data_IF_548684436727
#
_entry.id   IF_548684436727
#
_cell.length_a   1.000
_cell.length_b   1.000
_cell.length_c   1.000
_cell.angle_alpha   90.00
_cell.angle_beta   90.00
_cell.angle_gamma   90.00
#
_symmetry.space_group_name_H-M   'P 1'
#
loop_
_entity.id
_entity.type
_entity.pdbx_description
1 polymer ?
#
# COMPACT_ATOMS: atom_id res chain seq x y z
N UNK A 1 -8.41 -30.63 33.17
CA UNK A 1 -9.26 -29.90 31.80
C UNK A 1 -7.88 -29.93 30.57
N UNK A 2 -7.92 -30.69 29.27
CA UNK A 2 -7.53 -31.26 28.36
C UNK A 2 -6.63 -29.28 27.96
N UNK A 3 -5.08 -29.54 27.92
CA UNK A 3 -4.77 -28.56 26.86
C UNK A 3 -5.16 -28.73 25.59
N UNK A 4 -6.22 -28.71 24.99
CA UNK A 4 -6.12 -28.79 23.59
C UNK A 4 -6.01 -27.46 23.28
N UNK A 5 -3.93 -27.17 22.73
CA UNK A 5 -3.68 -26.12 22.24
C UNK A 5 -4.04 -26.06 21.08
N UNK A 6 -4.75 -24.98 20.45
CA UNK A 6 -4.76 -24.87 19.03
C UNK A 6 -3.44 -24.86 18.28
N UNK A 7 -2.79 -26.09 17.25
CA UNK A 7 -1.89 -25.98 16.64
C UNK A 7 -1.67 -24.68 15.42
N UNK A 8 -0.58 -23.93 15.04
CA UNK A 8 -0.41 -23.52 14.28
C UNK A 8 -1.30 -23.94 13.05
N UNK A 9 -3.10 -22.55 12.61
CA UNK A 9 -3.03 -23.24 11.50
C UNK A 9 -2.82 -23.35 9.64
N UNK A 10 -1.27 -23.11 9.91
CA UNK A 10 -0.53 -22.87 8.89
C UNK A 10 -0.01 -24.45 8.74
N UNK A 11 0.49 -25.51 9.49
CA UNK A 11 1.52 -26.33 9.51
C UNK A 11 0.24 -27.75 9.27
N UNK A 12 -0.02 -27.81 8.27
CA UNK A 12 -0.71 -28.91 7.70
C UNK A 12 0.00 -30.06 6.91
N UNK A 13 -0.07 -31.18 7.60
CA UNK A 13 0.91 -32.38 7.32
C UNK A 13 -0.04 -32.70 6.01
N UNK A 14 0.74 -32.71 4.76
CA UNK A 14 -0.17 -33.40 3.64
C UNK A 14 0.27 -35.09 3.67
N UNK A 15 0.69 -35.40 4.56
CA UNK A 15 0.88 -37.14 4.67
C UNK A 15 -0.46 -37.87 4.88
N UNK A 16 -1.35 -37.16 5.63
CA UNK A 16 -2.29 -37.45 6.30
C UNK A 16 -3.72 -37.42 5.61
N UNK A 17 -3.62 -37.43 4.46
CA UNK A 17 -5.03 -36.95 3.17
C UNK A 17 -4.83 -38.93 2.34
N UNK A 18 -5.99 -39.58 2.46
CA UNK A 18 -6.25 -40.71 1.93
C UNK A 18 -7.07 -40.30 0.73
N UNK A 19 -7.74 -39.74 0.91
CA UNK A 19 -8.47 -39.60 -0.66
C UNK A 19 -8.89 -37.92 -0.92
N UNK A 20 -9.57 -37.47 -2.35
CA UNK A 20 -10.28 -35.98 -2.47
C UNK A 20 -10.95 -36.24 -1.24
N UNK A 21 -12.05 -36.89 -0.99
CA UNK A 21 -13.18 -36.55 -0.16
C UNK A 21 -13.10 -35.81 1.55
N UNK A 22 -11.77 -36.45 1.43
CA UNK A 22 -11.20 -36.00 3.05
C UNK A 22 -10.23 -34.94 2.70
N UNK A 23 -9.95 -35.06 2.00
CA UNK A 23 -8.79 -33.28 1.87
C UNK A 23 -10.07 -32.37 1.53
N UNK A 24 -10.85 -32.58 1.03
CA UNK A 24 -12.42 -31.31 1.08
C UNK A 24 -13.08 -31.58 2.01
N UNK A 25 -13.14 -32.19 3.08
CA UNK A 25 -13.84 -32.20 4.42
C UNK A 25 -12.94 -31.65 5.28
N UNK A 26 -11.38 -31.42 5.18
CA UNK A 26 -10.19 -31.28 6.38
C UNK A 26 -10.36 -29.81 5.82
N UNK A 27 -10.17 -29.79 4.66
CA UNK A 27 -10.08 -27.93 4.12
C UNK A 27 -10.97 -26.81 4.34
N UNK A 28 -12.84 -28.08 4.39
CA UNK A 28 -14.01 -26.68 4.79
C UNK A 28 -13.92 -26.91 6.35
N UNK A 29 -13.79 -27.81 6.78
CA UNK A 29 -13.65 -28.04 8.36
C UNK A 29 -12.39 -27.04 8.75
N UNK A 30 -11.46 -26.43 8.17
CA UNK A 30 -10.13 -25.99 8.37
C UNK A 30 -10.59 -24.40 8.10
N UNK A 31 -11.26 -24.10 7.09
CA UNK A 31 -11.62 -23.03 6.57
C UNK A 31 -12.64 -21.96 7.96
N UNK A 32 -13.72 -23.25 8.08
CA UNK A 32 -14.63 -22.56 9.00
C UNK A 32 -14.45 -22.44 10.67
N UNK A 33 -12.49 -23.24 11.05
CA UNK A 33 -11.88 -23.20 12.10
C UNK A 33 -11.21 -21.88 11.71
N UNK A 34 -10.68 -22.04 10.78
CA UNK A 34 -9.03 -20.59 10.79
C UNK A 34 -10.03 -20.00 9.29
N UNK A 35 -10.67 -18.92 9.44
CA UNK A 35 -11.43 -17.50 8.27
C UNK A 35 -10.10 -17.27 7.46
N UNK A 36 -9.36 -16.78 8.03
CA UNK A 36 -7.73 -16.18 7.16
C UNK A 36 -7.08 -17.65 6.11
N UNK A 37 -7.43 -18.85 6.15
CA UNK A 37 -7.04 -19.89 5.49
C UNK A 37 -8.08 -19.87 4.08
N UNK A 38 -9.45 -19.19 4.26
CA UNK A 38 -10.41 -19.03 3.01
C UNK A 38 -9.96 -18.11 2.14
N UNK A 39 -9.38 -16.86 2.87
CA UNK A 39 -8.69 -15.92 2.17
C UNK A 39 -7.87 -16.20 1.11
N UNK A 40 -6.75 -17.16 2.08
CA UNK A 40 -5.39 -17.69 1.45
C UNK A 40 -5.83 -18.56 0.24
N UNK A 41 -6.61 -19.30 0.23
CA UNK A 41 -7.39 -20.38 -0.56
C UNK A 41 -7.99 -19.38 -1.84
N UNK A 42 -8.32 -18.21 -1.59
CA UNK A 42 -9.32 -17.73 -2.49
C UNK A 42 -7.87 -16.64 -3.50
N UNK A 43 -7.56 -16.06 -2.81
CA UNK A 43 -5.71 -15.69 -3.31
C UNK A 43 -5.51 -16.76 -3.99
N UNK A 44 -5.00 -17.88 -3.83
CA UNK A 44 -4.31 -18.90 -4.49
C UNK A 44 -5.50 -18.80 -5.79
N UNK A 45 -6.88 -18.96 -5.35
CA UNK A 45 -7.57 -19.42 -6.87
C UNK A 45 -7.59 -18.28 -7.36
N UNK A 46 -7.78 -16.94 -7.23
CA UNK A 46 -7.80 -15.69 -7.98
C UNK A 46 -6.59 -15.42 -8.74
N UNK A 47 -5.08 -15.96 -8.62
CA UNK A 47 -3.94 -16.12 -9.01
C UNK A 47 -4.06 -17.29 -10.13
N UNK A 48 -4.57 -18.28 -9.57
CA UNK A 48 -4.78 -19.54 -11.00
C UNK A 48 -5.96 -18.96 -11.90
N UNK A 49 -6.99 -18.61 -11.59
CA UNK A 49 -8.04 -17.91 -12.41
C UNK A 49 -7.74 -17.09 -13.05
N UNK A 50 -6.42 -15.98 -12.64
CA UNK A 50 -6.04 -14.99 -13.11
C UNK A 50 -4.61 -15.65 -14.45
N UNK A 51 -4.14 -16.79 -13.83
CA UNK A 51 -3.24 -17.53 -14.91
C UNK A 51 -3.83 -18.33 -15.57
N UNK A 52 -5.22 -18.93 -15.88
CA UNK A 52 -5.93 -19.79 -16.59
C UNK A 52 -6.84 -19.20 -17.72
N UNK A 53 -7.59 -17.94 -17.18
CA UNK A 53 -8.50 -17.08 -18.06
C UNK A 53 -8.20 -16.27 -18.81
N UNK A 54 -7.19 -15.33 -18.21
CA UNK A 54 -6.44 -14.07 -18.98
C UNK A 54 -5.17 -14.98 -19.98
N UNK A 55 -4.96 -14.94 -21.14
CA UNK A 55 -3.81 -14.92 -21.56
C UNK A 55 -3.50 -14.18 -20.96
N UNK A 56 -2.05 -13.73 -21.16
CA UNK A 56 -0.93 -12.96 -20.46
C UNK A 56 -1.43 -11.44 -20.53
N UNK A 57 -1.67 -11.39 -22.09
CA UNK A 57 -2.28 -10.11 -23.36
C UNK A 57 -3.39 -9.62 -22.19
N UNK A 58 -4.30 -10.08 -22.29
CA UNK A 58 -5.65 -9.67 -21.27
C UNK A 58 -5.75 -9.14 -19.61
N UNK A 59 -4.41 -9.53 -18.78
CA UNK A 59 -4.37 -9.22 -17.88
C UNK A 59 -3.60 -7.89 -17.55
N UNK A 60 -2.78 -7.85 -18.69
CA UNK A 60 -1.86 -6.28 -18.60
C UNK A 60 -3.24 -5.20 -19.28
N UNK A 61 -4.05 -5.81 -20.09
CA UNK A 61 -4.77 -4.85 -20.51
C UNK A 61 -6.34 -4.30 -19.70
N UNK A 62 -6.52 -5.36 -19.35
CA UNK A 62 -7.51 -5.39 -17.55
C UNK A 62 -7.00 -4.45 -16.15
N UNK A 63 -5.78 -4.27 -16.76
CA UNK A 63 -4.92 -4.21 -14.93
C UNK A 63 -4.55 -2.32 -15.88
N UNK A 64 -3.90 -2.46 -17.21
CA UNK A 64 -3.73 -1.04 -17.62
C UNK A 64 -5.10 0.01 -17.69
N UNK A 65 -6.19 -0.48 -17.69
CA UNK A 65 -7.45 -0.24 -17.97
C UNK A 65 -7.76 0.48 -16.69
N UNK A 66 -7.58 -0.71 -15.74
CA UNK A 66 -7.84 -0.10 -13.87
C UNK A 66 -7.13 1.06 -13.15
N UNK A 67 -6.11 0.65 -13.77
CA UNK A 67 -4.66 1.40 -13.23
C UNK A 67 -4.98 3.32 -14.42
N UNK A 68 -5.41 3.00 -15.58
CA UNK A 68 -5.72 4.38 -16.10
C UNK A 68 -6.79 5.05 -15.70
N UNK A 69 -7.87 4.72 -15.16
CA UNK A 69 -8.78 4.88 -14.87
C UNK A 69 -9.02 5.65 -13.41
N UNK A 70 -8.23 4.47 -12.58
CA UNK A 70 -7.43 5.01 -10.94
C UNK A 70 -7.24 6.35 -10.78
N UNK A 71 -6.91 7.54 -11.97
CA UNK A 71 -6.17 8.66 -11.43
C UNK A 71 -7.15 9.69 -11.77
N UNK A 72 -7.96 9.88 -11.96
CA UNK A 72 -8.49 10.80 -12.27
C UNK A 72 -10.66 10.47 -12.09
N UNK A 73 -11.45 10.80 -10.97
CA UNK A 73 -12.46 10.45 -10.87
C UNK A 73 -13.69 10.69 -11.85
N UNK A 74 -14.69 10.38 -12.01
CA UNK A 74 -16.06 10.54 -12.78
C UNK A 74 -16.28 12.04 -13.16
N UNK A 75 -16.30 12.50 -11.90
CA UNK A 75 -16.80 13.99 -11.93
C UNK A 75 -15.84 14.54 -12.52
N UNK A 76 -14.36 14.96 -12.29
CA UNK A 76 -13.63 15.20 -13.19
C UNK A 76 -13.44 14.88 -14.04
N UNK A 77 -13.40 13.83 -14.43
CA UNK A 77 -13.24 13.53 -15.95
C UNK A 77 -14.79 14.60 -17.40
N UNK A 78 -15.91 14.58 -16.24
CA UNK A 78 -16.85 15.02 -16.86
C UNK A 78 -16.61 16.81 -16.81
N UNK A 79 -15.84 16.61 -15.36
CA UNK A 79 -15.74 18.47 -15.69
C UNK A 79 -14.79 18.97 -16.01
N UNK A 80 -13.84 17.81 -17.40
CA UNK A 80 -12.98 18.48 -17.95
C UNK A 80 -13.20 18.39 -19.38
N UNK A 81 -14.00 17.36 -19.53
CA UNK A 81 -14.78 16.87 -21.38
C UNK A 81 -15.69 17.91 -20.99
N UNK A 82 -16.07 18.86 -19.88
CA UNK A 82 -17.01 20.29 -20.51
C UNK A 82 -16.30 21.14 -20.95
N UNK A 83 -15.07 21.22 -21.14
CA UNK A 83 -13.91 21.94 -21.36
C UNK A 83 -13.57 21.90 -22.95
N UNK A 84 -14.00 23.13 -23.84
CA UNK A 84 -13.08 22.70 -24.88
C UNK A 84 -11.87 22.58 -25.65
N UNK A 85 -11.50 23.01 -25.21
CA UNK A 85 -10.23 22.43 -25.10
C UNK A 85 -10.03 20.89 -25.04
N UNK A 86 -10.13 19.98 -23.97
CA UNK A 86 -10.06 19.36 -23.66
C UNK A 86 -10.92 18.03 -24.39
N UNK A 87 -12.18 18.34 -24.85
CA UNK A 87 -13.06 17.94 -25.48
C UNK A 87 -12.58 18.16 -27.30
N UNK A 88 -11.59 19.01 -27.57
CA UNK A 88 -11.33 19.14 -28.90
C UNK A 88 -9.54 17.78 -28.78
N UNK A 89 -9.08 17.94 -27.88
CA UNK A 89 -8.17 16.82 -27.67
C UNK A 89 -8.83 15.05 -27.77
N UNK A 90 -9.93 15.27 -26.65
CA UNK A 90 -10.72 13.88 -27.21
C UNK A 90 -10.78 13.96 -28.63
N UNK A 91 -11.52 14.51 -29.70
CA UNK A 91 -11.55 14.21 -30.60
C UNK A 91 -10.30 13.69 -31.19
N UNK A 92 -9.46 14.35 -31.06
CA UNK A 92 -8.44 13.61 -31.75
C UNK A 92 -7.80 12.38 -31.08
N UNK A 93 -7.92 12.59 -30.29
CA UNK A 93 -7.50 11.23 -29.18
C UNK A 93 -7.98 9.80 -30.37
N UNK A 94 -9.66 10.08 -30.13
CA UNK A 94 -10.56 9.17 -30.58
C UNK A 94 -10.16 9.14 -31.99
N UNK A 95 -9.77 10.29 -33.41
CA UNK A 95 -9.47 10.06 -34.25
C UNK A 95 -7.99 9.41 -34.75
N UNK A 96 -7.03 9.23 -33.61
CA UNK A 96 -6.00 8.39 -33.81
C UNK A 96 -6.42 7.37 -33.83
N UNK A 97 -7.42 6.44 -32.93
CA UNK A 97 -7.92 5.13 -32.50
C UNK A 97 -8.39 4.65 -33.76
N UNK A 98 -9.19 5.76 -34.24
CA UNK A 98 -9.68 5.15 -35.66
C UNK A 98 -8.95 4.93 -36.26
N UNK A 99 -8.01 5.64 -36.02
CA UNK A 99 -6.54 5.36 -37.49
C UNK A 99 -5.50 4.29 -37.34
N UNK A 100 -5.48 3.47 -36.12
CA UNK A 100 -4.40 3.47 -35.60
C UNK A 100 -3.15 3.79 -35.89
N UNK A 101 -3.18 5.34 -35.78
CA UNK A 101 -1.86 6.22 -35.65
C UNK A 101 -1.73 7.07 -34.77
N UNK A 102 -0.62 7.49 -33.82
CA UNK A 102 -0.54 7.93 -33.26
C UNK A 102 -0.21 9.77 -34.06
N UNK A 103 -1.52 10.88 -33.56
CA UNK A 103 -0.87 11.80 -34.62
C UNK A 103 0.11 13.04 -33.60
N UNK A 104 1.30 13.29 -34.72
CA UNK A 104 2.52 14.44 -34.00
C UNK A 104 1.68 15.43 -33.38
N UNK A 105 0.41 16.15 -33.70
CA UNK A 105 -0.55 16.94 -33.28
C UNK A 105 -0.89 16.99 -32.02
N UNK A 106 -1.03 16.08 -31.51
CA UNK A 106 -0.95 15.52 -30.39
C UNK A 106 0.25 15.01 -29.23
N UNK A 107 1.43 14.39 -29.51
CA UNK A 107 2.15 14.39 -29.31
C UNK A 107 2.84 16.06 -28.95
N UNK A 108 3.08 16.86 -29.71
CA UNK A 108 3.26 17.69 -29.57
C UNK A 108 2.77 18.70 -28.10
N UNK A 109 1.22 18.22 -28.15
CA UNK A 109 0.80 19.26 -27.56
C UNK A 109 0.40 18.51 -26.10
N UNK A 110 0.81 17.46 -25.89
CA UNK A 110 1.05 16.70 -24.71
C UNK A 110 2.50 17.35 -24.16
N UNK A 111 3.39 16.91 -25.01
CA UNK A 111 4.73 17.54 -24.47
C UNK A 111 4.99 19.30 -24.20
N UNK A 112 3.55 19.99 -24.56
CA UNK A 112 3.97 21.58 -24.56
C UNK A 112 3.10 21.20 -23.25
N UNK A 113 1.98 20.61 -22.76
CA UNK A 113 1.34 21.04 -21.69
C UNK A 113 2.14 20.10 -20.54
N UNK A 114 3.15 19.32 -20.50
CA UNK A 114 3.79 18.47 -19.76
C UNK A 114 5.28 19.76 -19.22
N UNK A 115 5.69 20.65 -20.56
CA UNK A 115 7.09 21.18 -20.41
C UNK A 115 7.12 21.39 -18.44
N UNK A 116 5.84 22.15 -18.39
CA UNK A 116 6.24 23.17 -16.95
C UNK A 116 5.80 22.02 -15.86
N UNK A 117 5.61 20.46 -16.01
CA UNK A 117 5.68 20.28 -14.92
C UNK A 117 6.76 19.02 -14.64
N UNK A 118 7.44 18.70 -16.17
CA UNK A 118 8.62 18.62 -15.76
C UNK A 118 9.97 19.28 -15.62
N UNK A 119 10.07 20.47 -15.87
CA UNK A 119 10.65 21.39 -14.92
C UNK A 119 10.07 21.55 -13.27
N UNK A 120 9.16 21.62 -13.15
CA UNK A 120 8.78 21.59 -11.50
C UNK A 120 9.65 19.86 -11.06
N UNK A 121 9.66 18.69 -11.88
CA UNK A 121 9.83 17.65 -11.11
C UNK A 121 11.43 17.91 -11.24
N UNK A 122 12.17 18.51 -12.09
CA UNK A 122 13.22 18.56 -12.21
C UNK A 122 13.98 19.55 -11.04
N UNK A 123 13.80 20.60 -11.05
CA UNK A 123 13.68 21.67 -9.97
C UNK A 123 13.65 20.70 -7.91
N UNK A 124 12.52 19.75 -7.88
CA UNK A 124 12.93 19.09 -6.86
C UNK A 124 13.76 18.33 -6.85
N UNK A 125 13.98 17.75 -8.43
CA UNK A 125 15.32 16.97 -8.31
C UNK A 125 16.16 17.30 -7.84
N UNK A 126 16.74 18.41 -8.22
CA UNK A 126 17.86 19.31 -7.70
C UNK A 126 18.31 19.34 -6.31
N UNK A 127 16.53 19.93 -5.42
CA UNK A 127 16.81 19.94 -4.08
C UNK A 127 17.64 18.65 -3.67
N UNK A 128 16.68 17.93 -3.91
CA UNK A 128 17.00 16.39 -3.77
C UNK A 128 18.42 15.55 -3.84
N UNK A 129 18.84 16.31 -4.91
CA UNK A 129 20.02 15.99 -5.36
C UNK A 129 21.32 16.99 -4.68
N UNK A 130 20.85 18.07 -4.23
CA UNK A 130 22.10 19.13 -3.84
C UNK A 130 21.90 18.31 -2.51
N UNK A 131 20.88 17.82 -2.10
CA UNK A 131 21.11 17.43 -0.55
C UNK A 131 21.96 15.87 -0.43
N UNK A 132 21.58 14.88 -1.08
CA UNK A 132 22.37 13.95 -1.10
C UNK A 132 24.06 13.70 -1.15
N UNK A 133 23.95 14.75 -2.79
CA UNK A 133 25.83 14.67 -3.00
C UNK A 133 26.25 15.72 -2.46
N UNK A 134 25.66 16.72 -1.54
CA UNK A 134 25.73 17.84 -0.86
C UNK A 134 27.05 18.99 -1.83
N UNK A 135 28.57 18.71 -1.17
CA UNK A 135 29.33 19.53 -2.23
C UNK A 135 29.87 18.97 -3.63
N UNK A 136 29.45 18.02 -3.42
CA UNK A 136 29.85 17.24 -5.15
C UNK A 136 29.22 17.17 -6.01
N UNK A 137 27.64 17.78 -5.76
CA UNK A 137 26.59 17.56 -6.71
C UNK A 137 27.19 18.92 -7.44
N UNK A 138 27.96 20.33 -7.23
CA UNK A 138 28.66 21.19 -8.00
C UNK A 138 29.61 20.41 -9.49
N UNK A 139 30.35 18.97 -9.06
CA UNK A 139 31.36 18.54 -9.89
C UNK A 139 30.35 17.48 -10.92
N UNK A 140 29.09 16.74 -10.23
CA UNK A 140 28.21 15.80 -11.15
C UNK A 140 27.48 16.58 -11.90
N UNK A 141 27.24 17.81 -11.84
CA UNK A 141 26.65 18.86 -12.78
C UNK A 141 27.66 19.41 -14.18
N UNK A 142 28.87 19.53 -13.52
CA UNK A 142 30.42 20.08 -14.29
C UNK A 142 30.49 18.27 -14.80
N UNK A 143 30.37 17.28 -14.71
CA UNK A 143 30.64 16.07 -15.55
C UNK A 143 29.53 15.65 -15.99
N UNK A 144 28.44 16.08 -16.14
CA UNK A 144 26.80 15.35 -16.77
C UNK A 144 26.96 16.60 -18.02
N UNK A 145 28.07 17.54 -17.75
CA UNK A 145 27.69 18.60 -19.18
C UNK A 145 29.24 18.76 -19.97
N UNK A 146 30.15 17.70 -19.39
CA UNK A 146 31.63 17.23 -20.47
C UNK A 146 30.97 16.67 -21.56
N UNK A 147 31.99 16.71 -22.37
CA UNK A 147 32.25 15.35 -23.61
C UNK A 147 33.03 14.76 -23.26
N UNK A 148 33.41 14.13 -22.22
CA UNK A 148 34.31 13.22 -21.84
C UNK A 148 33.84 11.86 -21.88
N UNK A 149 34.79 10.66 -22.50
CA UNK A 149 34.40 9.68 -22.92
C UNK A 149 34.15 8.55 -21.74
N UNK A 150 34.69 8.97 -20.69
CA UNK A 150 34.67 8.50 -19.17
C UNK A 150 33.61 8.81 -18.09
N UNK A 151 32.65 9.82 -18.50
CA UNK A 151 31.55 10.52 -18.00
C UNK A 151 30.57 9.61 -16.93
N UNK A 152 29.95 8.88 -17.55
CA UNK A 152 29.59 7.74 -16.72
C UNK A 152 29.97 6.95 -15.80
N UNK A 153 31.28 6.48 -16.21
CA UNK A 153 32.27 5.66 -15.38
C UNK A 153 32.38 6.69 -13.49
N UNK A 154 32.29 8.02 -14.36
CA UNK A 154 33.03 8.69 -13.19
C UNK A 154 31.53 9.47 -12.38
N UNK A 155 30.91 9.41 -12.86
CA UNK A 155 29.52 10.08 -12.05
C UNK A 155 28.76 8.24 -11.69
N UNK A 156 28.92 7.33 -12.03
CA UNK A 156 28.99 5.97 -11.37
C UNK A 156 30.02 6.19 -9.93
N UNK A 157 31.09 6.20 -10.04
CA UNK A 157 31.96 6.36 -9.32
C UNK A 157 31.52 7.22 -7.90
N UNK A 158 30.78 8.48 -8.36
CA UNK A 158 30.54 9.50 -7.37
C UNK A 158 29.50 8.77 -7.06
N UNK A 159 28.15 8.83 -7.63
CA UNK A 159 26.73 8.33 -7.21
C UNK A 159 26.69 7.01 -6.11
N UNK A 160 27.35 5.70 -6.66
CA UNK A 160 27.34 4.58 -6.11
C UNK A 160 27.29 4.72 -5.00
N UNK A 161 28.59 5.00 -3.98
CA UNK A 161 28.89 5.57 -2.31
C UNK A 161 28.06 5.82 -1.67
N UNK A 162 27.20 6.94 -2.55
CA UNK A 162 25.44 7.31 -2.17
C UNK A 162 24.93 6.76 -2.01
N UNK A 163 24.60 6.92 -3.40
CA UNK A 163 22.98 6.07 -3.29
C UNK A 163 23.13 4.91 -2.82
N UNK A 164 24.02 3.88 -2.46
CA UNK A 164 23.87 2.71 -2.08
C UNK A 164 24.00 2.88 -0.15
N UNK A 165 24.70 4.33 0.24
CA UNK A 165 24.53 4.63 1.64
C UNK A 165 22.83 4.37 2.01
N UNK A 166 23.18 3.60 3.16
CA UNK A 166 21.94 3.44 4.19
C UNK A 166 21.30 4.69 5.12
N UNK A 167 22.26 5.37 5.25
CA UNK A 167 21.73 7.04 5.82
C UNK A 167 21.03 7.80 4.87
N UNK A 168 21.16 7.46 3.62
CA UNK A 168 20.46 8.42 2.55
C UNK A 168 19.34 7.54 1.83
N UNK A 169 18.94 6.09 2.54
CA UNK A 169 17.84 5.33 1.59
C UNK A 169 16.41 6.18 1.47
N UNK A 170 15.90 7.02 2.35
CA UNK A 170 15.13 7.79 2.64
C UNK A 170 15.16 9.08 1.35
N UNK A 171 16.00 9.82 1.12
CA UNK A 171 16.41 10.75 0.24
C UNK A 171 16.65 10.23 -1.46
N UNK A 172 17.02 8.99 -1.30
CA UNK A 172 16.94 8.26 -2.20
C UNK A 172 16.02 7.34 -3.21
N UNK A 173 15.17 7.09 -1.47
CA UNK A 173 13.15 6.39 -1.98
C UNK A 173 12.69 8.04 -2.67
N UNK A 174 12.70 8.99 -2.22
CA UNK A 174 12.25 9.97 -2.96
C UNK A 174 12.76 10.86 -3.98
N UNK A 175 13.63 10.26 -4.58
CA UNK A 175 14.49 10.74 -5.67
C UNK A 175 13.93 9.61 -6.52
N UNK A 176 13.88 8.35 -6.92
CA UNK A 176 13.50 7.25 -7.68
C UNK A 176 11.79 7.86 -7.66
N UNK A 177 11.10 7.63 -6.58
CA UNK A 177 9.79 8.14 -6.61
C UNK A 177 9.55 9.45 -7.41
N UNK A 178 10.54 10.41 -7.38
CA UNK A 178 10.08 11.75 -8.24
C UNK A 178 11.04 11.71 -9.78
N UNK A 179 11.85 10.54 -9.80
CA UNK A 179 12.34 10.50 -11.01
C UNK A 179 10.93 9.57 -12.30
N UNK A 180 10.59 8.47 -11.20
CA UNK A 180 9.56 7.72 -12.26
C UNK A 180 8.27 9.12 -12.38
N UNK A 181 8.15 9.64 -11.58
CA UNK A 181 6.74 10.55 -12.12
C UNK A 181 7.37 11.68 -12.97
N UNK A 182 8.54 11.90 -13.28
CA UNK A 182 9.03 12.94 -14.12
C UNK A 182 9.27 11.91 -15.35
N UNK A 183 9.82 10.67 -15.28
CA UNK A 183 9.38 9.73 -16.59
C UNK A 183 7.95 9.54 -17.37
N UNK A 184 7.29 9.37 -16.16
CA UNK A 184 5.80 9.68 -16.74
C UNK A 184 5.52 10.77 -17.33
N UNK A 185 6.09 11.79 -17.28
CA UNK A 185 5.71 13.01 -17.66
C UNK A 185 6.40 13.27 -19.12
N UNK A 186 7.96 12.50 -19.24
CA UNK A 186 8.41 12.83 -20.49
C UNK A 186 8.09 11.41 -21.43
N UNK A 187 7.28 10.43 -21.20
CA UNK A 187 6.63 9.63 -21.96
C UNK A 187 5.01 10.05 -22.37
N UNK A 188 4.54 9.73 -23.57
CA UNK A 188 3.23 9.55 -23.78
C UNK A 188 2.33 8.89 -23.68
N UNK A 189 1.43 9.67 -23.19
CA UNK A 189 0.05 8.56 -22.56
C UNK A 189 -0.31 7.19 -23.18
N UNK A 190 -0.02 6.95 -24.37
CA UNK A 190 -0.34 5.82 -24.79
C UNK A 190 0.49 5.45 -26.54
N UNK A 191 1.13 4.44 -26.39
CA UNK A 191 1.62 3.97 -27.91
C UNK A 191 0.75 2.99 -29.34
N UNK A 192 1.74 2.63 -29.90
CA UNK A 192 1.03 1.85 -30.95
C UNK A 192 -0.28 0.84 -30.66
N UNK A 193 1.04 -0.54 -29.61
CA UNK A 193 0.05 -1.06 -28.76
C UNK A 193 -1.31 -0.75 -28.13
N UNK A 194 -1.35 0.47 -28.12
CA UNK A 194 -2.46 0.85 -26.98
C UNK A 194 -3.80 0.86 -28.05
N UNK A 195 -3.19 1.44 -29.16
CA UNK A 195 -4.62 1.75 -30.62
C UNK A 195 -4.63 0.33 -31.42
N UNK A 196 -4.06 -0.61 -30.94
CA UNK A 196 -3.97 -2.24 -31.72
C UNK A 196 -4.79 -2.85 -30.92
N UNK A 197 -4.67 -2.49 -29.54
CA UNK A 197 -4.90 -3.33 -28.28
C UNK A 197 -6.39 -3.32 -28.39
N UNK A 198 -6.99 -4.61 -27.66
CA UNK A 198 -8.62 -4.42 -27.54
C UNK A 198 -9.23 -3.74 -26.12
N UNK A 199 -8.15 -2.47 -25.85
CA UNK A 199 -8.51 -1.86 -24.57
C UNK A 199 -10.09 -0.52 -25.20
N UNK A 200 -9.67 -0.22 -26.09
CA UNK A 200 -11.16 0.38 -27.07
C UNK A 200 -11.98 -0.23 -27.20
N UNK A 201 -12.12 -1.73 -27.14
CA UNK A 201 -13.08 -2.53 -27.80
C UNK A 201 -13.95 -3.58 -26.36
N UNK A 202 -13.58 -2.95 -25.23
CA UNK A 202 -14.53 -3.43 -24.20
C UNK A 202 -15.56 -2.62 -24.39
N UNK A 203 -16.40 -2.93 -24.83
CA UNK A 203 -18.17 -2.30 -24.59
C UNK A 203 -18.72 -0.89 -24.21
N UNK A 204 -19.07 -0.40 -23.16
CA UNK A 204 -19.47 1.11 -22.88
C UNK A 204 -18.08 1.86 -22.30
N UNK A 205 -17.02 1.18 -22.29
CA UNK A 205 -16.17 1.60 -21.19
C UNK A 205 -15.10 2.41 -22.96
N UNK A 206 -14.86 1.89 -24.29
CA UNK A 206 -14.18 2.95 -24.45
C UNK A 206 -14.18 3.95 -24.52
N UNK A 207 -15.43 4.84 -24.40
CA UNK A 207 -15.45 5.81 -24.70
C UNK A 207 -14.82 6.92 -22.99
N UNK A 208 -14.58 6.17 -22.03
CA UNK A 208 -14.11 6.34 -20.56
C UNK A 208 -12.29 6.15 -20.81
N UNK A 209 -11.98 5.57 -21.63
CA UNK A 209 -10.42 5.27 -21.73
C UNK A 209 -10.03 6.34 -22.81
N UNK A 210 -10.81 6.59 -24.05
CA UNK A 210 -10.22 7.53 -24.43
C UNK A 210 -10.39 8.81 -23.96
N UNK A 211 -11.32 8.91 -23.18
CA UNK A 211 -11.70 10.47 -22.01
C UNK A 211 -10.11 10.38 -21.09
N UNK A 212 -9.45 9.47 -20.43
CA UNK A 212 -8.74 9.51 -19.88
C UNK A 212 -7.40 9.67 -20.49
N UNK A 213 -7.50 8.98 -21.63
CA UNK A 213 -6.13 9.66 -22.29
C UNK A 213 -5.57 10.99 -22.70
N UNK A 214 -7.18 12.21 -22.76
CA UNK A 214 -7.48 13.45 -23.33
C UNK A 214 -6.72 14.00 -22.28
N UNK A 215 -7.56 13.60 -20.51
CA UNK A 215 -6.92 14.45 -19.87
C UNK A 215 -5.79 14.59 -19.63
N UNK A 216 -5.06 13.32 -19.40
CA UNK A 216 -3.99 13.27 -19.65
C UNK A 216 -2.87 14.25 -20.79
N UNK A 217 -3.17 14.39 -21.57
CA UNK A 217 -3.01 15.09 -22.70
C UNK A 217 -3.40 16.33 -22.16
N UNK A 218 -4.35 16.66 -21.57
CA UNK A 218 -5.01 18.31 -21.74
C UNK A 218 -3.88 18.65 -20.15
N UNK A 219 -4.20 17.72 -19.33
CA UNK A 219 -3.29 18.05 -17.81
C UNK A 219 -2.27 17.13 -17.14
N UNK A 220 -1.27 16.52 -17.65
CA UNK A 220 -0.41 15.80 -17.24
C UNK A 220 -0.11 15.48 -15.51
N UNK A 221 -0.26 16.93 -14.99
CA UNK A 221 0.20 16.13 -13.74
C UNK A 221 -0.82 15.86 -13.27
N UNK A 222 -1.93 15.50 -13.64
CA UNK A 222 -3.35 14.88 -13.23
C UNK A 222 -2.91 13.37 -12.76
N UNK A 223 -2.44 12.90 -13.41
CA UNK A 223 -1.68 10.84 -13.46
C UNK A 223 -0.50 10.99 -12.78
N UNK A 224 0.05 11.50 -11.94
CA UNK A 224 1.57 11.81 -11.12
C UNK A 224 1.31 12.35 -9.74
N UNK A 225 2.49 11.26 -8.85
CA UNK A 225 2.33 11.49 -7.44
C UNK A 225 2.98 13.19 -7.18
N UNK A 226 3.12 14.09 -8.34
CA UNK A 226 3.86 15.15 -8.09
C UNK A 226 3.43 16.08 -7.07
N UNK A 227 2.06 15.99 -6.61
CA UNK A 227 1.66 17.22 -5.51
C UNK A 227 2.15 16.52 -4.06
N UNK A 228 2.57 15.43 -3.84
CA UNK A 228 3.69 14.59 -2.61
C UNK A 228 4.51 15.33 -2.47
N UNK A 229 5.24 16.46 -3.49
CA UNK A 229 6.45 17.06 -3.44
C UNK A 229 6.23 18.83 -3.06
N UNK A 230 4.91 19.06 -2.96
CA UNK A 230 4.36 20.66 -3.08
C UNK A 230 4.90 20.71 -1.16
N UNK A 231 5.20 21.76 -0.76
CA UNK A 231 5.86 21.97 0.68
C UNK A 231 4.83 22.05 1.41
N UNK A 232 3.47 22.41 1.01
CA UNK A 232 1.99 22.20 2.00
C UNK A 232 1.77 21.15 2.07
N UNK A 233 2.07 19.87 1.27
CA UNK A 233 1.67 18.49 1.61
C UNK A 233 2.48 17.70 2.73
N UNK A 234 3.48 18.07 3.96
CA UNK A 234 3.93 17.74 4.80
C UNK A 234 2.75 18.85 5.75
N UNK A 235 2.27 19.53 5.70
CA UNK A 235 1.13 19.90 6.56
C UNK A 235 -0.08 18.81 6.35
N UNK A 236 -0.59 18.53 5.51
CA UNK A 236 -1.80 17.84 5.42
C UNK A 236 -1.97 16.38 5.83
N UNK A 237 -2.97 16.75 7.14
CA UNK A 237 -2.99 15.66 8.08
C UNK A 237 -3.18 14.67 7.68
N UNK A 238 -3.51 14.35 6.63
CA UNK A 238 -4.52 12.64 5.87
C UNK A 238 -3.46 11.98 5.46
N UNK A 239 -2.12 12.44 5.16
CA UNK A 239 -1.28 11.81 4.33
C UNK A 239 -0.64 10.87 4.65
N UNK A 240 -0.78 10.15 5.84
CA UNK A 240 -0.97 9.05 6.95
C UNK A 240 -1.75 7.99 5.80
N UNK A 241 -3.22 8.45 4.95
CA UNK A 241 -4.08 7.11 4.38
C UNK A 241 -3.66 6.89 3.33
N UNK A 242 -2.43 5.53 3.13
CA UNK A 242 -2.06 5.02 2.11
C UNK A 242 -2.71 4.19 1.54
N UNK A 243 -4.20 3.41 1.85
CA UNK A 243 -4.87 3.09 1.21
C UNK A 243 -5.64 3.68 0.16
N UNK A 244 -5.64 4.87 0.58
CA UNK A 244 -6.53 5.74 -0.71
C UNK A 244 -5.60 5.59 -2.31
N UNK A 245 -6.85 5.58 -3.48
CA UNK A 245 -6.23 5.93 -4.50
C UNK A 245 -5.60 7.21 -4.69
N UNK A 246 -4.24 7.53 -5.28
CA UNK A 246 -3.90 8.58 -5.94
C UNK A 246 -5.07 9.51 -6.26
N UNK A 247 -6.18 9.55 -6.60
CA UNK A 247 -7.25 10.94 -6.78
C UNK A 247 -8.17 10.75 -5.61
N UNK A 248 -8.27 9.97 -4.60
CA UNK A 248 -8.75 9.81 -3.23
C UNK A 248 -7.63 10.56 -2.47
N UNK A 249 -6.81 11.02 -2.13
CA UNK A 249 -5.54 11.39 -1.62
C UNK A 249 -5.61 12.90 -2.15
N UNK A 250 -5.50 12.85 -3.67
CA UNK A 250 -5.62 14.30 -3.85
C UNK A 250 -6.75 14.64 -3.79
N UNK A 251 -8.04 14.60 -3.93
CA UNK A 251 -9.13 15.25 -3.93
C UNK A 251 -9.28 15.46 -2.48
N UNK A 252 -8.80 15.09 -1.20
CA UNK A 252 -8.59 15.19 -0.29
C UNK A 252 -7.33 16.89 0.32
N UNK A 253 -6.53 16.26 -0.61
CA UNK A 253 -5.33 17.30 -0.53
C UNK A 253 -5.85 18.88 -1.00
N UNK A 254 -6.28 18.80 -2.30
CA UNK A 254 -6.61 19.54 -2.11
C UNK A 254 -7.88 20.66 -2.06
N UNK A 255 -9.06 19.84 -1.33
CA UNK A 255 -9.62 20.38 -0.51
C UNK A 255 -9.09 21.00 0.91
N UNK A 256 -8.31 20.51 1.10
CA UNK A 256 -7.18 20.87 2.10
C UNK A 256 -6.46 22.18 1.75
N UNK A 257 -5.69 22.27 0.60
CA UNK A 257 -5.21 23.56 0.13
C UNK A 257 -6.31 24.72 0.06
N UNK A 258 -7.39 24.36 -0.28
CA UNK A 258 -9.22 24.98 -0.50
C UNK A 258 -9.25 25.65 0.91
N UNK A 259 -8.77 25.39 2.40
CA UNK A 259 -9.26 25.27 3.51
C UNK A 259 -10.55 24.60 4.24
N UNK A 260 -10.95 23.48 3.02
CA UNK A 260 -11.81 22.96 3.39
C UNK A 260 -11.34 21.73 5.06
N UNK A 261 -12.34 21.32 5.49
CA UNK A 261 -11.98 20.27 6.55
C UNK A 261 -12.08 18.96 6.29
N UNK A 262 -10.92 18.78 5.83
CA UNK A 262 -10.98 16.89 5.39
C UNK A 262 -11.04 16.14 6.23
N UNK A 263 -10.90 16.41 7.40
CA UNK A 263 -11.22 15.32 8.72
C UNK A 263 -12.56 14.87 8.58
N UNK A 264 -13.47 15.56 8.51
CA UNK A 264 -14.81 14.45 7.93
C UNK A 264 -14.46 13.66 6.88
N UNK A 265 -13.63 13.65 5.66
CA UNK A 265 -14.12 12.42 4.69
C UNK A 265 -13.57 11.38 5.57
N UNK A 266 -12.54 11.34 6.63
CA UNK A 266 -12.35 10.31 7.42
C UNK A 266 -13.36 9.60 8.32
N UNK A 267 -14.64 10.43 9.21
CA UNK A 267 -15.51 10.71 9.40
C UNK A 267 -16.47 9.74 8.79
N UNK A 268 -16.91 10.12 6.97
CA UNK A 268 -17.81 9.74 6.75
C UNK A 268 -17.27 8.42 6.04
N UNK A 269 -16.16 7.92 5.61
CA UNK A 269 -15.49 6.74 5.42
C UNK A 269 -15.61 5.69 6.67
N UNK A 270 -15.87 6.30 8.10
CA UNK A 270 -16.25 4.88 9.34
C UNK A 270 -18.03 5.22 9.19
N UNK A 271 -18.63 6.02 8.99
CA UNK A 271 -19.89 6.50 9.14
C UNK A 271 -20.59 5.48 8.32
N UNK A 272 -19.44 5.27 7.21
CA UNK A 272 -20.16 4.44 5.65
C UNK A 272 -20.98 2.93 6.29
N UNK A 273 -22.33 3.05 5.66
CA UNK A 273 -22.70 1.92 5.44
C UNK A 273 -21.54 0.53 5.48
N UNK A 274 -21.85 -0.51 6.52
CA UNK A 274 -21.27 -1.42 6.38
C UNK A 274 -19.50 -1.62 7.18
N UNK A 275 -18.76 -0.28 6.84
CA UNK A 275 -17.33 -0.16 7.34
C UNK A 275 -17.25 -0.81 8.78
N UNK A 276 -18.10 -0.14 9.86
CA UNK A 276 -18.23 -0.85 11.12
C UNK A 276 -18.30 -2.17 11.22
N UNK A 277 -19.33 -2.90 10.40
CA UNK A 277 -19.49 -3.71 10.59
C UNK A 277 -18.64 -4.86 10.23
N UNK A 278 -17.90 -4.33 8.69
CA UNK A 278 -17.01 -5.05 8.14
C UNK A 278 -15.04 -5.23 9.23
N UNK A 279 -15.38 -3.99 9.75
CA UNK A 279 -14.38 -4.03 10.99
C UNK A 279 -14.06 -5.20 11.42
N UNK A 280 -15.26 -5.50 12.02
CA UNK A 280 -15.08 -6.75 13.41
C UNK A 280 -14.75 -8.06 12.88
N UNK A 281 -15.70 -7.97 11.54
CA UNK A 281 -15.37 -9.51 10.98
C UNK A 281 -14.02 -9.75 10.21
N UNK A 282 -13.75 -8.45 9.40
CA UNK A 282 -11.72 -8.75 8.84
C UNK A 282 -11.36 -8.87 10.10
N UNK A 283 -11.22 -8.19 11.12
CA UNK A 283 -10.19 -8.23 12.23
C UNK A 283 -10.15 -10.11 12.73
N UNK A 284 -11.22 -10.33 13.17
CA UNK A 284 -11.20 -11.65 13.65
C UNK A 284 -10.77 -13.08 13.12
N UNK A 285 -10.43 -12.73 11.51
CA UNK A 285 -9.97 -13.41 10.78
C UNK A 285 -8.75 -13.94 11.48
N UNK A 286 -7.57 -12.69 12.05
CA UNK A 286 -6.39 -12.83 12.62
C UNK A 286 -6.47 -13.79 13.80
N UNK A 287 -5.84 -14.58 13.74
CA UNK A 287 -6.02 -15.53 14.74
C UNK A 287 -5.71 -14.56 16.25
N UNK A 288 -4.41 -13.76 15.99
CA UNK A 288 -4.53 -12.86 17.31
C UNK A 288 -5.28 -12.22 18.04
N UNK A 289 -6.59 -11.57 16.71
CA UNK A 289 -7.72 -10.62 17.00
C UNK A 289 -9.08 -11.46 17.41
N UNK A 290 -8.98 -12.53 17.24
CA UNK A 290 -9.86 -13.68 17.04
C UNK A 290 -10.49 -13.57 18.91
N UNK A 291 -9.66 -13.80 19.68
CA UNK A 291 -9.52 -13.83 21.02
C UNK A 291 -10.38 -12.31 21.79
N UNK A 292 -10.05 -11.11 20.73
CA UNK A 292 -10.42 -10.04 21.38
C UNK A 292 -11.36 -9.20 20.51
N UNK A 293 -12.14 -10.31 20.16
CA UNK A 293 -13.72 -9.85 19.83
C UNK A 293 -14.71 -9.17 20.34
N UNK A 294 -14.46 -9.25 21.27
CA UNK A 294 -15.36 -8.57 22.25
C UNK A 294 -15.34 -7.18 22.61
N UNK A 295 -13.87 -6.78 22.48
CA UNK A 295 -13.27 -5.62 22.69
C UNK A 295 -13.21 -4.75 21.15
N UNK A 296 -13.13 -5.50 20.01
CA UNK A 296 -13.34 -5.02 19.16
C UNK A 296 -14.58 -4.43 18.41
N UNK A 297 -15.76 -5.45 19.27
CA UNK A 297 -16.92 -4.90 19.29
C UNK A 297 -17.56 -3.75 19.84
N UNK A 298 -16.71 -3.78 21.40
CA UNK A 298 -17.17 -2.74 22.08
C UNK A 298 -17.07 -1.36 21.13
N UNK A 299 -15.55 -1.76 20.79
CA UNK A 299 -14.86 -0.25 19.80
C UNK A 299 -16.23 -0.11 18.90
N UNK A 300 -16.80 -0.54 18.17
CA UNK A 300 -17.91 -0.04 17.18
C UNK A 300 -19.12 0.11 17.97
N UNK A 301 -19.66 -0.53 19.06
CA UNK A 301 -20.85 -0.07 19.76
C UNK A 301 -20.03 1.13 20.34
N UNK A 302 -19.11 1.06 21.01
CA UNK A 302 -18.89 2.88 21.35
C UNK A 302 -18.56 3.60 20.88
N UNK A 303 -18.27 3.67 19.43
CA UNK A 303 -18.26 4.59 18.36
C UNK A 303 -19.66 5.22 17.98
N UNK A 304 -20.44 3.99 17.60
CA UNK A 304 -22.32 4.01 17.21
C UNK A 304 -22.94 5.41 18.27
N UNK A 305 -22.53 4.98 19.72
CA UNK A 305 -23.07 5.44 20.97
C UNK A 305 -22.59 7.05 21.28
N UNK A 306 -21.35 7.21 20.16
CA UNK A 306 -20.82 8.38 20.32
C UNK A 306 -19.49 8.78 21.84
N UNK A 307 -19.55 7.29 22.29
CA UNK A 307 -18.61 7.24 23.34
C UNK A 307 -17.08 7.12 22.91
N UNK A 308 -16.63 8.38 21.91
CA UNK A 308 -14.83 8.46 21.56
C UNK A 308 -14.02 8.21 22.23
N UNK A 309 -14.24 8.54 23.28
CA UNK A 309 -13.33 8.37 24.72
C UNK A 309 -12.91 7.01 24.51
N UNK A 310 -14.01 6.49 25.05
CA UNK A 310 -13.50 4.92 25.25
C UNK A 310 -13.10 4.11 23.89
N UNK A 311 -13.43 4.50 22.55
CA UNK A 311 -12.74 4.05 21.32
C UNK A 311 -11.64 3.65 21.26
N UNK A 312 -11.04 5.70 21.62
CA UNK A 312 -9.78 5.59 21.41
C UNK A 312 -9.15 4.93 22.52
N UNK A 313 -9.46 4.99 24.03
CA UNK A 313 -8.81 4.07 24.67
C UNK A 313 -8.61 2.60 24.22
N UNK A 314 -9.60 1.99 23.66
CA UNK A 314 -9.70 0.67 23.46
C UNK A 314 -8.86 0.28 22.40
N UNK A 315 -8.75 1.12 21.37
CA UNK A 315 -7.45 0.89 20.38
C UNK A 315 -6.22 1.13 20.52
N UNK A 316 -5.76 2.17 20.91
CA UNK A 316 -4.45 2.01 21.46
C UNK A 316 -3.98 0.59 21.70
N UNK A 317 -4.71 0.13 22.59
CA UNK A 317 -3.25 -1.13 23.41
C UNK A 317 -4.13 -2.43 21.95
N UNK A 318 -4.70 -2.14 20.87
CA UNK A 318 -4.71 -3.35 20.15
C UNK A 318 -3.75 -3.12 19.00
N UNK A 319 -4.06 -1.62 18.63
CA UNK A 319 -2.83 -1.33 17.44
C UNK A 319 -1.60 -1.51 18.22
N UNK A 320 -0.94 -1.12 19.19
CA UNK A 320 0.38 -1.34 19.76
C UNK A 320 0.62 -3.17 19.76
N UNK A 321 -0.52 -3.75 20.37
CA UNK A 321 -0.58 -5.46 20.45
C UNK A 321 -0.15 -5.60 18.57
N UNK A 322 -0.71 -5.64 17.46
CA UNK A 322 -0.81 -6.30 16.58
C UNK A 322 0.43 -5.83 15.64
N UNK A 323 1.06 -4.53 15.84
CA UNK A 323 2.62 -4.22 15.60
C UNK A 323 3.39 -5.27 15.53
N UNK A 324 3.74 -5.44 17.26
CA UNK A 324 4.47 -6.60 18.12
C UNK A 324 3.88 -7.74 17.51
N UNK A 325 3.20 -8.77 17.04
CA UNK A 325 2.78 -9.46 16.52
C UNK A 325 3.37 -9.34 14.92
N UNK A 326 3.13 -8.55 14.05
CA UNK A 326 3.43 -8.18 12.34
C UNK A 326 5.10 -8.12 12.70
N UNK A 327 5.76 -7.51 13.86
CA UNK A 327 7.50 -7.51 13.83
C UNK A 327 7.68 -9.34 13.92
N UNK A 328 6.74 -10.05 14.62
CA UNK A 328 7.70 -11.19 15.01
C UNK A 328 7.05 -12.28 13.55
N UNK A 329 5.81 -11.53 13.27
CA UNK A 329 5.82 -12.24 11.81
C UNK A 329 6.95 -12.56 10.43
N UNK A 330 7.50 -11.31 10.71
CA UNK A 330 8.31 -10.73 9.34
C UNK A 330 9.55 -11.14 10.26
N UNK A 331 10.29 -11.50 11.85
CA UNK A 331 11.17 -11.89 12.42
C UNK A 331 10.93 -13.64 11.58
N UNK A 332 10.43 -14.28 12.10
CA UNK A 332 9.83 -15.87 12.40
C UNK A 332 9.74 -16.14 10.66
N UNK A 333 9.76 -15.86 9.39
CA UNK A 333 9.93 -15.70 8.14
C UNK A 333 10.77 -15.66 7.97
N UNK A 334 11.84 -15.16 8.45
CA UNK A 334 13.09 -14.60 8.22
C UNK A 334 13.19 -13.59 6.51
N UNK A 335 12.03 -12.87 6.69
CA UNK A 335 12.23 -11.48 5.64
C UNK A 335 13.04 -10.13 5.93
N UNK A 336 13.13 -10.40 7.25
CA UNK A 336 14.48 -9.65 8.43
C UNK A 336 14.68 -9.91 9.65
N UNK A 337 15.82 -9.82 10.00
CA UNK A 337 16.13 -10.22 11.50
C UNK A 337 15.72 -8.59 12.43
N UNK A 338 14.77 -9.17 13.23
CA UNK A 338 14.73 -7.75 13.83
C UNK A 338 14.73 -8.65 15.80
N UNK A 339 14.02 -9.44 16.49
CA UNK A 339 14.36 -9.74 17.46
C UNK A 339 15.26 -11.16 17.66
N UNK A 340 16.30 -10.28 18.91
CA UNK A 340 18.04 -11.42 19.19
C UNK A 340 17.14 -12.31 20.08
N UNK A 341 17.80 -13.61 19.59
CA UNK A 341 17.19 -14.81 20.72
C UNK A 341 15.88 -14.91 20.78
N UNK A 342 14.50 -14.68 20.30
CA UNK A 342 13.69 -14.99 20.65
C UNK A 342 13.02 -16.71 19.92
N UNK A 343 12.33 -17.20 20.87
CA UNK A 343 11.90 -18.58 20.15
C UNK A 343 10.75 -18.19 20.02
N UNK A 344 10.12 -18.37 18.77
CA UNK A 344 8.85 -18.71 18.49
C UNK A 344 8.03 -20.01 18.45
N UNK A 345 6.93 -20.04 19.79
CA UNK A 345 6.29 -21.04 19.58
C UNK A 345 5.53 -20.51 18.55
N UNK A 346 4.63 -20.05 18.61
CA UNK A 346 3.89 -19.20 17.20
C UNK A 346 3.79 -18.06 17.35
N UNK A 347 4.16 -17.15 16.34
CA UNK A 347 4.01 -15.79 16.22
C UNK A 347 3.11 -14.73 16.42
N UNK A 348 1.39 -15.00 15.79
CA UNK A 348 0.70 -15.25 16.76
C UNK A 348 -0.03 -14.85 18.22
N UNK A 349 0.83 -15.78 18.96
CA UNK A 349 0.75 -15.70 20.36
C UNK A 349 1.87 -14.55 20.93
N UNK A 350 2.77 -14.39 19.97
CA UNK A 350 4.24 -13.19 20.77
C UNK A 350 3.09 -12.08 21.43
N UNK A 351 4.02 -12.38 22.83
CA UNK A 351 3.47 -10.74 23.63
C UNK A 351 4.93 -10.87 24.23
N UNK A 352 5.50 -9.26 23.62
CA UNK A 352 6.53 -8.72 24.12
C UNK A 352 6.91 -9.05 25.90
N UNK A 353 5.94 -8.98 26.67
CA UNK A 353 5.59 -8.62 27.89
C UNK A 353 6.38 -9.88 29.20
N UNK A 354 5.86 -11.07 27.86
CA UNK A 354 6.13 -12.45 28.04
C UNK A 354 7.97 -13.05 28.40
N UNK A 355 9.07 -11.60 27.66
CA UNK A 355 10.22 -11.73 27.69
C UNK A 355 10.78 -10.92 28.16
N UNK A 356 11.59 -11.07 29.16
CA UNK A 356 12.26 -10.30 30.43
C UNK A 356 13.49 -9.58 30.03
N UNK A 357 13.97 -10.41 28.89
CA UNK A 357 15.23 -10.04 28.53
C UNK A 357 14.95 -9.50 26.77
N UNK A 358 13.83 -9.06 26.49
CA UNK A 358 13.52 -8.68 24.79
C UNK A 358 14.39 -7.88 24.46
N UNK A 359 15.42 -8.34 23.48
CA UNK A 359 16.16 -7.42 22.47
C UNK A 359 16.03 -7.35 21.05
N UNK A 360 15.94 -6.36 20.86
CA UNK A 360 15.76 -5.69 18.75
C UNK A 360 17.02 -5.09 18.37
N UNK A 361 17.11 -6.27 17.19
CA UNK A 361 18.40 -5.38 16.35
C UNK A 361 17.71 -4.17 15.36
N UNK A 362 18.22 -3.14 15.94
CA UNK A 362 17.93 -1.77 14.81
C UNK A 362 18.32 -2.30 12.98
N UNK A 363 18.20 -1.44 12.42
CA UNK A 363 18.14 -0.94 10.91
C UNK A 363 19.90 -0.98 10.97
N UNK A 364 20.55 -0.36 11.93
CA UNK A 364 22.13 -0.05 12.33
C UNK A 364 23.03 -1.24 12.52
N UNK A 365 22.19 -2.48 13.04
CA UNK A 365 23.06 -3.35 13.69
C UNK A 365 22.91 -3.25 15.00
N UNK A 366 22.52 -2.17 15.85
CA UNK A 366 22.70 -2.08 17.25
C UNK A 366 21.39 -3.10 17.46
N UNK A 367 21.93 -3.15 18.96
CA UNK A 367 21.16 -3.94 20.04
C UNK A 367 20.64 -2.91 20.64
N UNK A 368 19.15 -2.86 21.05
CA UNK A 368 18.14 -2.25 21.86
C UNK A 368 17.60 -3.38 23.18
N UNK A 369 18.18 -2.77 24.05
CA UNK A 369 17.51 -3.59 25.39
C UNK A 369 16.25 -3.34 25.71
N UNK A 370 15.57 -3.93 26.63
CA UNK A 370 13.83 -3.51 26.79
C UNK A 370 13.22 -2.90 25.47
N UNK A 371 13.13 -3.29 24.32
CA UNK A 371 12.63 -2.08 23.06
C UNK A 371 10.76 -1.37 23.73
N UNK A 372 10.81 -0.48 23.42
CA UNK A 372 9.20 -0.03 23.61
C UNK A 372 8.78 0.39 21.63
N UNK A 373 7.42 0.28 21.55
CA UNK A 373 6.79 0.16 20.46
C UNK A 373 7.42 1.38 19.56
N UNK A 374 8.33 2.36 19.60
CA UNK A 374 8.60 3.50 19.24
C UNK A 374 9.86 2.72 18.39
N UNK A 375 10.75 2.16 18.94
CA UNK A 375 12.07 1.44 18.66
C UNK A 375 11.64 0.40 17.50
N UNK A 376 10.58 -0.28 18.16
CA UNK A 376 10.29 -1.31 17.07
C UNK A 376 9.95 -0.36 15.84
N UNK A 377 8.73 0.45 15.31
CA UNK A 377 8.52 0.85 14.71
C UNK A 377 9.72 2.01 13.74
N UNK A 378 10.45 2.77 14.60
CA UNK A 378 11.24 3.75 13.98
C UNK A 378 12.65 3.59 13.79
N UNK A 379 13.37 2.19 14.52
CA UNK A 379 14.54 2.00 14.27
C UNK A 379 14.74 0.32 13.90
N UNK A 380 13.97 -0.51 13.72
CA UNK A 380 14.13 -1.90 12.88
C UNK A 380 13.29 -1.46 11.61
N UNK A 381 13.75 -3.11 11.08
CA UNK A 381 13.22 -2.96 9.61
C UNK A 381 11.56 -3.08 9.30
N UNK A 382 11.07 -3.14 10.48
CA UNK A 382 9.42 -3.03 10.70
C UNK A 382 8.87 -1.71 9.94
N UNK A 383 10.05 -0.59 10.35
CA UNK A 383 9.34 0.39 9.58
C UNK A 383 9.22 0.67 8.14
N UNK A 384 9.87 -0.39 7.01
CA UNK A 384 10.00 -0.47 6.00
C UNK A 384 9.03 -1.41 5.08
N UNK A 385 8.17 -1.63 5.78
CA UNK A 385 6.71 -2.25 5.72
C UNK A 385 5.73 -1.30 5.74
N UNK A 386 6.02 -0.36 6.36
CA UNK A 386 5.10 0.61 6.12
C UNK A 386 5.44 2.08 5.58
N UNK A 387 4.43 2.90 5.29
CA UNK A 387 5.08 4.04 4.84
C UNK A 387 5.37 4.69 5.69
N UNK A 388 6.39 5.81 4.94
CA UNK A 388 7.04 6.99 6.24
C UNK A 388 5.93 8.13 6.66
N UNK A 389 5.19 8.35 6.28
CA UNK A 389 3.77 9.05 6.56
C UNK A 389 3.11 8.01 7.48
N UNK A 390 2.65 7.00 7.75
CA UNK A 390 2.17 5.76 8.43
C UNK A 390 2.98 5.46 9.64
N UNK A 391 3.94 5.44 9.80
CA UNK A 391 5.15 5.44 10.89
C UNK A 391 5.18 6.83 11.52
N UNK A 392 4.70 7.57 10.76
CA UNK A 392 5.05 9.19 11.57
C UNK A 392 4.01 9.19 12.78
N UNK A 393 2.68 9.18 11.89
CA UNK A 393 1.54 9.67 11.99
C UNK A 393 1.51 8.70 13.70
N UNK A 394 1.94 7.21 13.26
CA UNK A 394 1.78 6.26 14.03
C UNK A 394 2.76 6.52 15.07
N UNK A 395 3.82 7.10 15.21
CA UNK A 395 5.08 7.67 16.53
C UNK A 395 3.81 8.88 17.30
N UNK A 396 3.49 9.51 16.28
CA UNK A 396 2.82 10.65 17.44
C UNK A 396 1.31 10.27 17.85
N UNK A 397 0.75 9.06 17.23
CA UNK A 397 -0.65 8.70 17.82
C UNK A 397 -0.27 7.90 19.26
N UNK A 398 0.98 7.11 19.45
CA UNK A 398 1.01 6.24 20.09
C UNK A 398 1.65 6.60 21.56
N UNK A 399 2.44 7.56 20.90
CA UNK A 399 3.49 8.39 22.20
C UNK A 399 3.39 9.21 22.78
N UNK A 400 2.88 10.28 21.71
CA UNK A 400 2.47 12.15 21.94
C UNK A 400 1.46 12.01 22.08
N UNK A 401 0.78 11.35 22.09
CA UNK A 401 -0.82 11.62 22.02
C UNK A 401 -1.28 10.61 23.24
N UNK A 402 -1.21 9.36 23.17
CA UNK A 402 -1.59 8.66 23.88
C UNK A 402 -1.20 8.86 25.50
N UNK A 403 0.25 9.22 25.89
CA UNK A 403 0.68 9.25 27.02
C UNK A 403 -0.17 10.37 28.09
N UNK A 404 -0.22 11.99 27.50
CA UNK A 404 -0.91 12.60 28.11
C UNK A 404 -2.00 12.27 28.00
N UNK A 405 -3.06 11.57 27.17
CA UNK A 405 -4.66 11.01 27.57
C UNK A 405 -4.60 10.01 28.60
N UNK A 406 -3.77 8.97 28.93
CA UNK A 406 -3.57 8.06 29.89
C UNK A 406 -3.39 8.67 31.29
N UNK A 407 -2.45 9.90 31.36
CA UNK A 407 -2.05 10.51 32.81
C UNK A 407 -3.75 11.25 33.01
N UNK A 408 -4.41 11.89 32.04
CA UNK A 408 -5.33 13.09 32.39
C UNK A 408 -5.09 14.69 32.30
N UNK A 409 -3.71 14.61 31.10
CA UNK A 409 -3.11 16.04 31.03
C UNK A 409 -3.89 16.62 29.88
N UNK A 410 -4.32 15.48 29.03
CA UNK A 410 -5.15 16.37 27.73
C UNK A 410 -6.69 15.58 27.57
N UNK A 411 -7.57 16.17 28.53
CA UNK A 411 -9.30 16.33 28.88
C UNK A 411 -10.22 16.33 27.54
N UNK A 412 -9.67 17.10 26.67
CA UNK A 412 -10.80 17.07 25.55
C UNK A 412 -10.38 16.25 24.03
N UNK A 413 -9.55 15.37 23.88
CA UNK A 413 -8.87 14.27 22.80
C UNK A 413 -10.40 13.43 22.31
N UNK A 414 -11.41 13.52 22.71
CA UNK A 414 -12.81 12.86 22.35
C UNK A 414 -13.66 12.94 21.43
N UNK A 415 -12.94 13.07 20.13
CA UNK A 415 -14.05 14.01 19.37
C UNK A 415 -14.32 13.01 18.70
N UNK A 416 -15.49 12.58 17.35
CA UNK A 416 -15.71 11.79 16.20
C UNK A 416 -14.69 11.73 15.34
N UNK A 417 -14.06 12.76 15.04
CA UNK A 417 -13.01 12.63 13.82
C UNK A 417 -11.50 12.02 14.65
N UNK A 418 -11.72 12.12 15.82
CA UNK A 418 -10.11 11.53 16.23
C UNK A 418 -10.26 9.73 16.62
N UNK A 419 -11.67 9.62 16.92
CA UNK A 419 -11.64 8.06 17.09
C UNK A 419 -11.73 7.67 15.64
N UNK A 420 -12.61 8.56 14.75
CA UNK A 420 -12.78 7.45 13.23
C UNK A 420 -10.91 7.55 12.41
N UNK A 421 -10.42 8.31 13.09
CA UNK A 421 -9.21 7.93 12.44
C UNK A 421 -8.10 6.64 13.18
N UNK A 422 -8.89 6.87 14.20
CA UNK A 422 -7.70 5.39 14.98
C UNK A 422 -8.62 4.02 14.91
N UNK A 423 -9.90 4.04 14.16
CA UNK A 423 -10.79 2.88 13.66
C UNK A 423 -9.93 2.85 11.99
N UNK A 424 -9.84 3.79 11.27
CA UNK A 424 -9.28 3.92 9.87
C UNK A 424 -8.24 3.17 10.10
N UNK A 425 -6.56 3.72 11.20
CA UNK A 425 -5.60 3.55 11.27
C UNK A 425 -5.28 1.91 11.48
N UNK A 426 -6.38 1.72 12.66
CA UNK A 426 -6.65 0.21 13.28
C UNK A 426 -6.80 -0.85 11.89
N UNK A 427 -7.86 -0.43 11.04
CA UNK A 427 -8.14 -1.25 10.21
C UNK A 427 -7.26 -1.31 9.07
N UNK A 428 -6.48 -0.34 8.22
CA UNK A 428 -5.25 0.07 7.90
C UNK A 428 -3.72 -1.16 8.18
N UNK A 429 -3.84 -1.01 9.23
CA UNK A 429 -2.97 -2.52 10.04
C UNK A 429 -3.53 -3.58 9.49
N UNK A 430 -4.42 -3.69 10.25
CA UNK A 430 -4.87 -5.46 9.92
C UNK A 430 -4.88 -5.55 8.59
N UNK A 431 -5.54 -5.12 7.96
CA UNK A 431 -5.38 -5.71 6.39
C UNK A 431 -3.93 -5.48 5.79
N UNK A 432 -2.80 -4.76 6.21
CA UNK A 432 -1.85 -4.97 5.92
C UNK A 432 -0.96 -6.11 6.53
N UNK A 433 -1.53 -6.29 7.47
CA UNK A 433 -0.92 -7.87 8.21
C UNK A 433 -1.54 -8.93 7.82
N UNK A 434 -2.99 -8.98 7.44
CA UNK A 434 -3.42 -10.10 6.72
C UNK A 434 -2.97 -10.30 5.11
N UNK A 435 -2.51 -9.09 4.83
CA UNK A 435 -2.35 -9.05 2.98
C UNK A 435 -0.97 -9.96 3.21
N UNK A 436 0.11 -9.63 4.35
CA UNK A 436 1.50 -10.04 3.86
C UNK A 436 1.46 -11.43 4.57
N UNK A 437 0.74 -11.69 5.20
CA UNK A 437 0.27 -13.37 5.79
C UNK A 437 -0.07 -13.75 4.87
N UNK A 438 -1.54 -13.38 4.33
CA UNK A 438 -2.18 -14.30 2.92
C UNK A 438 -0.90 -14.15 1.58
N UNK A 439 -0.15 -13.74 1.25
CA UNK A 439 0.90 -13.44 -0.06
C UNK A 439 1.94 -14.61 0.28
N UNK A 440 2.72 -14.26 1.89
CA UNK A 440 3.70 -15.44 2.06
C UNK A 440 3.35 -16.54 2.43
N UNK A 441 1.83 -16.92 2.56
CA UNK A 441 1.58 -17.89 2.74
C UNK A 441 1.13 -18.76 2.18
N UNK A 442 0.59 -17.97 0.70
CA UNK A 442 0.35 -18.56 -0.41
C UNK A 442 1.38 -18.56 -1.54
N UNK A 443 2.33 -18.33 -1.39
CA UNK A 443 3.73 -18.40 -2.16
C UNK A 443 4.46 -19.71 -1.59
N UNK A 444 4.83 -19.82 0.09
CA UNK A 444 4.96 -20.88 0.26
C UNK A 444 4.12 -22.59 -0.15
N UNK A 445 2.56 -22.16 -0.23
CA UNK A 445 2.15 -23.31 -0.57
C UNK A 445 2.13 -23.53 -2.34
N UNK A 446 2.29 -22.58 -3.01
CA UNK A 446 2.54 -22.79 -4.45
C UNK A 446 3.71 -23.24 -4.58
N UNK A 447 4.85 -23.51 -3.87
CA UNK A 447 6.12 -23.31 -4.09
C UNK A 447 6.35 -25.07 -3.61
N UNK A 448 5.75 -25.03 -2.42
CA UNK A 448 5.65 -26.27 -1.65
C UNK A 448 4.63 -27.81 -3.04
N UNK A 449 3.61 -27.18 -3.54
CA UNK A 449 3.03 -27.96 -4.19
C UNK A 449 3.84 -28.12 -5.52
N UNK A 450 4.09 -27.11 -6.40
CA UNK A 450 5.05 -27.41 -7.64
C UNK A 450 6.33 -28.35 -7.02
N UNK A 451 6.86 -28.13 -5.91
CA UNK A 451 7.99 -29.23 -5.98
C UNK A 451 7.76 -30.66 -5.72
N UNK A 452 6.52 -30.55 -5.28
CA UNK A 452 6.63 -31.93 -5.17
C UNK A 452 5.55 -32.76 -5.83
N UNK A 453 4.80 -31.90 -6.65
CA UNK A 453 3.98 -32.78 -8.05
C UNK A 453 4.09 -32.32 -9.46
N UNK A 454 5.05 -31.51 -9.70
CA UNK A 454 5.52 -31.01 -10.72
C UNK A 454 4.64 -30.08 -11.35
N UNK A 455 3.77 -29.61 -10.81
CA UNK A 455 2.86 -28.88 -11.32
C UNK A 455 1.58 -28.76 -10.58
N UNK A 456 0.43 -28.05 -10.06
CA UNK A 456 -0.73 -27.89 -9.43
C UNK A 456 -1.55 -28.81 -9.80
N UNK A 457 -1.90 -29.85 -8.29
CA UNK A 457 -3.32 -30.91 -8.54
C UNK A 457 -4.26 -29.61 -8.68
N UNK A 458 -4.97 -29.86 -10.31
CA UNK A 458 -6.36 -29.59 -10.74
C UNK A 458 -7.40 -30.12 -10.23
N UNK A 459 -6.85 -30.76 -8.81
CA UNK A 459 -7.96 -31.32 -8.00
C UNK A 459 -8.55 -30.35 -6.93
N UNK A 460 -7.32 -29.28 -6.53
CA UNK A 460 -7.27 -28.93 -5.24
C UNK A 460 -8.29 -27.36 -5.43
N UNK A 461 -8.61 -26.94 -7.00
CA UNK A 461 -8.82 -25.64 -7.50
C UNK A 461 -10.40 -26.11 -7.77
N UNK A 462 -10.90 -27.08 -7.68
CA UNK A 462 -12.65 -27.57 -7.52
C UNK A 462 -13.36 -27.61 -6.26
N UNK A 463 -12.32 -27.98 -5.04
CA UNK A 463 -12.93 -28.36 -3.94
C UNK A 463 -13.67 -27.16 -2.97
N UNK A 464 -13.24 -25.97 -3.92
CA UNK A 464 -14.00 -24.68 -2.96
C UNK A 464 -14.90 -24.00 -3.90
N UNK A 465 -14.94 -24.35 -4.94
CA UNK A 465 -15.82 -23.25 -6.14
C UNK A 465 -17.40 -24.44 -6.15
N UNK A 466 -17.76 -25.09 -5.22
CA UNK A 466 -19.66 -25.49 -5.06
C UNK A 466 -20.02 -25.26 -4.32
N UNK A 467 -19.40 -24.24 -3.06
CA UNK A 467 -20.60 -24.04 -2.38
C UNK A 467 -20.53 -22.18 -2.69
#
# INVERSE_FOLDING_TARGET
MGDDNPTNPFNISTDDLESEEEAEKLFSKLVDEEPIIGDIIEEIQRRQWVDTTFDTELKVKTGETLLLTSHVSEKEVDFYMNMDDCYDIFKMVRDDFDRGEISQELVDLYHSNAEQYIQEAEEYLEEIERELFGPAYSDLITIRKSDRNDKEEILGSIKEPVLNNPDNEELVNKRNRLLYAKNSLETFPYDEEDLEGELPRIGSDEMRVLKHFSIQIYNPKLYTSLFQFEEEFEDFPLRWLTHLTIPEIRTLYRKYKSGDDVEQAVVAEVDGDEYLDNLVTESIKLPSLREREEIISEVVENYKDGRYASVINLLYPQIEHIIWIYAAFLDEKKEVDIFIEVDYDDFWRFNYRDHDDLEVQSQTGNCIEEPHIRDLVQNTPVSNHFNENVVEYFVNELFEKRNPILHGNTPNYYSQSEAAKKIVFFNTIVEKLSESVIETTADHLEQTIKDENGGWPTELANAVSEE
#
